data_IF_485527812060
#
_entry.id   IF_485527812060
#
_cell.length_a   1.000
_cell.length_b   1.000
_cell.length_c   1.000
_cell.angle_alpha   90.00
_cell.angle_beta   90.00
_cell.angle_gamma   90.00
#
_symmetry.space_group_name_H-M   'P 1'
#
loop_
_entity.id
_entity.type
_entity.pdbx_description
1 polymer ?
#
# COMPACT_ATOMS: atom_id res chain seq x y z
N UNK A 1 -32.62 -11.85 7.24
CA UNK A 1 -33.53 -10.59 6.15
C UNK A 1 -34.64 -9.86 7.17
N UNK A 2 -34.07 -9.27 7.75
CA UNK A 2 -35.20 -7.92 8.26
C UNK A 2 -34.39 -6.96 9.24
N UNK A 3 -33.57 -5.92 8.52
CA UNK A 3 -33.57 -4.83 8.93
C UNK A 3 -34.36 -3.39 8.11
N UNK A 4 -35.62 -3.36 9.08
CA UNK A 4 -36.35 -2.36 7.79
C UNK A 4 -35.05 -1.08 7.26
N UNK A 5 -34.45 -1.10 6.49
CA UNK A 5 -34.63 0.41 5.36
C UNK A 5 -35.32 1.32 5.05
N UNK A 6 -34.90 2.37 5.62
CA UNK A 6 -36.19 3.36 5.93
C UNK A 6 -37.00 3.58 4.47
N UNK A 7 -37.79 3.28 4.17
CA UNK A 7 -38.74 3.28 3.04
C UNK A 7 -38.82 5.21 2.55
N UNK A 8 -37.39 5.35 1.71
CA UNK A 8 -37.76 6.57 1.25
C UNK A 8 -38.84 6.56 0.30
N UNK A 9 -39.88 7.98 0.40
CA UNK A 9 -41.20 8.21 -0.31
C UNK A 9 -40.75 8.01 -1.76
N UNK A 10 -40.98 7.30 -2.82
CA UNK A 10 -41.02 7.21 -4.38
C UNK A 10 -41.23 8.69 -5.01
N UNK A 11 -41.53 9.43 -3.96
CA UNK A 11 -41.56 10.95 -4.61
C UNK A 11 -40.43 11.53 -4.89
N UNK A 12 -39.36 11.13 -4.35
CA UNK A 12 -37.99 11.96 -4.53
C UNK A 12 -37.61 11.50 -5.69
N UNK A 13 -38.08 10.00 -6.22
CA UNK A 13 -37.28 9.40 -7.20
C UNK A 13 -37.87 10.53 -8.60
N UNK A 14 -36.71 10.78 -9.82
CA UNK A 14 -36.99 11.68 -10.68
C UNK A 14 -37.67 10.18 -11.80
N UNK A 15 -39.06 10.68 -12.22
CA UNK A 15 -40.11 9.85 -12.52
C UNK A 15 -39.02 9.89 -14.40
N UNK A 16 -39.38 7.99 -14.51
CA UNK A 16 -38.84 7.78 -16.07
C UNK A 16 -40.04 8.43 -17.02
N UNK A 17 -39.49 9.30 -18.04
CA UNK A 17 -40.64 9.65 -18.69
C UNK A 17 -39.69 9.07 -20.09
N UNK A 18 -40.18 8.52 -20.92
CA UNK A 18 -40.24 7.91 -22.46
C UNK A 18 -39.53 8.57 -23.52
N UNK A 19 -39.40 10.17 -23.26
CA UNK A 19 -39.28 11.19 -24.34
C UNK A 19 -37.86 11.31 -24.62
N UNK A 20 -37.08 10.87 -26.23
CA UNK A 20 -36.41 10.76 -26.57
C UNK A 20 -34.64 11.45 -25.57
N UNK A 21 -34.26 10.19 -24.93
CA UNK A 21 -32.89 9.91 -24.35
C UNK A 21 -31.61 11.56 -24.79
N UNK A 22 -32.13 12.55 -25.28
CA UNK A 22 -31.27 13.29 -25.87
C UNK A 22 -31.44 14.83 -25.40
N UNK A 23 -32.66 15.17 -24.69
CA UNK A 23 -32.31 16.72 -24.12
C UNK A 23 -31.73 17.15 -23.25
N UNK A 24 -30.19 18.13 -23.56
CA UNK A 24 -29.62 18.15 -22.36
C UNK A 24 -29.94 18.29 -21.10
N UNK A 25 -31.08 19.92 -21.15
CA UNK A 25 -31.71 20.25 -19.81
C UNK A 25 -32.53 19.50 -19.42
N UNK A 26 -33.14 18.05 -19.84
CA UNK A 26 -33.84 16.97 -19.17
C UNK A 26 -32.88 16.27 -18.44
N UNK A 27 -31.68 15.92 -18.96
CA UNK A 27 -30.69 14.80 -18.73
C UNK A 27 -30.14 15.89 -17.50
N UNK A 28 -29.67 16.92 -17.41
CA UNK A 28 -29.13 17.92 -16.27
C UNK A 28 -30.03 18.09 -15.12
N UNK A 29 -31.53 18.37 -15.19
CA UNK A 29 -32.00 18.52 -14.35
C UNK A 29 -32.86 16.97 -13.75
N UNK A 30 -32.31 15.92 -14.30
CA UNK A 30 -32.55 14.63 -14.04
C UNK A 30 -30.73 14.01 -13.07
N UNK A 31 -30.12 14.91 -13.99
CA UNK A 31 -28.83 14.44 -12.60
C UNK A 31 -28.96 14.87 -11.40
N UNK A 32 -29.05 16.44 -11.29
CA UNK A 32 -29.66 17.40 -10.28
C UNK A 32 -30.83 16.47 -8.99
N UNK A 33 -31.95 15.98 -9.53
CA UNK A 33 -32.34 15.65 -8.85
C UNK A 33 -32.15 14.30 -8.15
N UNK A 34 -31.22 13.49 -8.96
CA UNK A 34 -30.89 11.83 -9.08
C UNK A 34 -29.58 12.19 -7.88
N UNK A 35 -28.59 13.58 -7.59
CA UNK A 35 -27.75 13.73 -6.52
C UNK A 35 -28.55 13.98 -5.83
N UNK A 36 -29.58 15.26 -5.44
CA UNK A 36 -30.17 15.50 -3.85
C UNK A 36 -30.95 13.65 -3.56
N UNK A 37 -31.16 13.24 -4.28
CA UNK A 37 -32.08 11.69 -3.93
C UNK A 37 -30.87 10.83 -3.04
N UNK A 38 -29.23 10.94 -3.54
CA UNK A 38 -28.79 9.86 -3.23
C UNK A 38 -27.88 10.50 -1.75
N UNK A 39 -27.99 11.74 -1.82
CA UNK A 39 -27.70 12.37 -0.82
C UNK A 39 -28.30 12.33 0.32
N UNK A 40 -29.59 12.50 0.24
CA UNK A 40 -30.82 11.87 1.00
C UNK A 40 -30.46 10.69 1.80
N UNK A 41 -30.56 9.76 0.72
CA UNK A 41 -30.44 8.31 1.23
C UNK A 41 -29.37 7.89 1.87
N UNK A 42 -27.62 8.65 1.25
CA UNK A 42 -26.89 8.59 2.14
C UNK A 42 -26.87 9.15 3.61
N UNK A 43 -27.35 10.31 3.89
CA UNK A 43 -27.55 10.67 5.16
C UNK A 43 -28.50 10.34 6.06
N UNK A 44 -29.47 9.34 6.02
CA UNK A 44 -30.53 8.80 6.42
C UNK A 44 -29.71 7.14 6.67
N UNK A 45 -29.12 6.46 5.61
CA UNK A 45 -28.06 5.47 5.49
C UNK A 45 -27.20 5.20 6.54
N UNK A 46 -26.86 5.21 7.92
CA UNK A 46 -25.84 5.74 9.12
C UNK A 46 -24.60 4.60 8.54
N UNK A 47 -25.09 3.16 8.05
CA UNK A 47 -23.71 2.43 7.18
C UNK A 47 -24.36 2.11 5.82
N UNK A 48 -23.64 2.72 4.65
CA UNK A 48 -24.19 2.75 3.11
C UNK A 48 -23.90 1.27 2.88
N UNK A 49 -24.76 0.05 1.97
CA UNK A 49 -25.24 -0.88 1.63
C UNK A 49 -23.92 -0.94 0.65
N UNK A 50 -23.21 -2.30 0.36
CA UNK A 50 -22.09 -2.24 -0.21
C UNK A 50 -22.46 -2.29 -1.85
N UNK A 51 -23.53 -2.37 -2.45
CA UNK A 51 -24.01 -1.84 -3.45
C UNK A 51 -24.38 -0.76 -3.87
N UNK A 52 -24.80 0.03 -2.95
CA UNK A 52 -24.94 1.76 -3.34
C UNK A 52 -23.22 2.06 -3.03
N UNK A 53 -22.52 1.88 -2.57
CA UNK A 53 -20.72 2.10 -2.45
C UNK A 53 -20.36 1.94 -3.84
N UNK A 54 -20.51 0.43 -4.13
CA UNK A 54 -19.78 0.05 -5.61
C UNK A 54 -20.78 1.21 -6.54
N UNK A 55 -22.17 1.23 -6.78
CA UNK A 55 -23.04 2.17 -7.84
C UNK A 55 -22.14 3.78 -7.89
N UNK A 56 -21.93 3.99 -6.49
CA UNK A 56 -21.23 5.08 -6.24
C UNK A 56 -19.40 5.19 -6.46
N UNK A 57 -19.34 4.16 -7.13
CA UNK A 57 -17.74 4.31 -6.84
C UNK A 57 -17.40 5.07 -5.91
N UNK A 58 -17.31 4.52 -4.78
CA UNK A 58 -16.65 4.97 -3.07
C UNK A 58 -15.10 4.85 -2.93
N UNK A 59 -14.80 3.77 -3.96
CA UNK A 59 -13.86 3.12 -3.93
C UNK A 59 -12.46 4.09 -4.87
N UNK A 60 -12.91 4.26 -5.62
CA UNK A 60 -12.42 5.72 -6.84
C UNK A 60 -11.87 7.19 -5.83
N UNK A 61 -13.23 7.29 -4.95
CA UNK A 61 -12.94 8.34 -4.53
C UNK A 61 -12.03 8.49 -3.33
N UNK A 62 -12.17 7.19 -2.30
CA UNK A 62 -10.80 6.67 -1.17
C UNK A 62 -9.57 6.58 -2.51
N UNK A 63 -9.16 5.99 -3.06
CA UNK A 63 -7.99 6.30 -3.92
C UNK A 63 -7.64 7.59 -3.75
N UNK A 64 -8.37 8.22 -4.37
CA UNK A 64 -8.24 9.70 -4.66
C UNK A 64 -7.54 10.67 -3.57
N UNK A 65 -9.03 10.43 -2.63
CA UNK A 65 -9.08 11.25 -1.11
C UNK A 65 -7.43 10.87 -0.44
N UNK A 66 -7.05 9.80 0.05
CA UNK A 66 -5.55 9.32 0.15
C UNK A 66 -4.78 9.98 -0.68
N UNK A 67 -4.76 9.89 -1.85
CA UNK A 67 -3.81 9.99 -2.84
C UNK A 67 -3.27 11.65 -3.19
N UNK A 68 -4.23 12.27 -2.63
CA UNK A 68 -4.66 13.73 -2.28
C UNK A 68 -3.98 14.44 -0.77
N UNK A 69 -4.40 13.51 -0.07
CA UNK A 69 -3.76 13.81 1.55
C UNK A 69 -2.43 14.08 1.03
N UNK A 70 -2.06 12.85 0.49
CA UNK A 70 -0.55 12.29 0.46
C UNK A 70 0.10 13.15 -0.48
N UNK A 71 0.14 13.89 -1.65
CA UNK A 71 0.46 14.82 -2.19
C UNK A 71 0.88 15.88 -1.49
N UNK A 72 -0.70 16.41 -0.59
CA UNK A 72 -0.62 17.69 0.30
C UNK A 72 0.72 17.44 1.17
N UNK A 73 1.09 16.32 1.92
CA UNK A 73 1.93 16.02 2.64
C UNK A 73 2.81 15.92 2.46
N UNK A 74 3.41 15.17 1.30
CA UNK A 74 4.28 15.41 0.46
C UNK A 74 5.20 16.48 -0.12
N UNK A 75 4.18 17.95 -0.51
CA UNK A 75 4.72 18.35 -0.67
C UNK A 75 5.20 19.73 0.49
N UNK A 76 4.87 19.39 1.32
CA UNK A 76 5.20 20.33 2.68
C UNK A 76 6.94 19.72 3.30
N UNK A 77 6.47 18.15 3.52
CA UNK A 77 7.93 17.81 3.87
C UNK A 77 8.95 16.74 2.92
N UNK A 78 8.34 16.89 1.39
CA UNK A 78 9.48 16.04 0.32
C UNK A 78 10.29 16.11 -0.05
N UNK A 79 11.05 17.82 0.04
CA UNK A 79 12.41 17.82 -0.03
C UNK A 79 13.01 17.50 0.89
N UNK A 80 12.47 17.41 2.40
CA UNK A 80 13.37 17.70 3.62
C UNK A 80 13.11 15.44 3.21
N UNK A 81 12.31 14.85 3.07
CA UNK A 81 12.78 13.70 3.09
C UNK A 81 13.45 13.40 1.96
N UNK A 82 13.88 13.86 0.71
CA UNK A 82 14.79 13.46 -0.36
C UNK A 82 16.39 14.07 0.17
N UNK A 83 16.46 15.08 0.94
CA UNK A 83 17.43 16.00 1.07
C UNK A 83 18.25 15.03 2.80
N UNK A 84 17.52 14.59 3.55
CA UNK A 84 18.05 13.97 4.49
C UNK A 84 18.17 12.04 4.65
N UNK A 85 17.99 12.09 3.59
CA UNK A 85 17.40 10.15 3.44
C UNK A 85 16.99 9.47 4.29
N UNK A 86 15.63 10.24 4.97
CA UNK A 86 14.68 9.83 5.99
C UNK A 86 13.99 8.51 5.33
N UNK A 87 13.37 8.08 6.64
CA UNK A 87 12.66 6.97 5.91
C UNK A 87 11.45 7.22 5.41
N UNK A 88 11.00 7.23 4.54
CA UNK A 88 9.54 7.28 4.10
C UNK A 88 8.59 6.10 4.22
N UNK A 89 7.49 6.39 4.96
CA UNK A 89 6.98 5.41 5.79
C UNK A 89 5.59 5.40 5.13
N UNK A 90 4.96 3.62 4.95
CA UNK A 90 3.40 4.25 3.98
C UNK A 90 3.14 2.86 4.78
N UNK A 91 1.78 2.86 4.68
CA UNK A 91 0.93 1.60 4.84
C UNK A 91 0.84 0.45 3.31
N UNK A 92 -0.05 -0.60 3.53
CA UNK A 92 -0.33 -1.19 2.50
C UNK A 92 -1.44 -0.26 1.81
N UNK A 93 -2.45 0.22 2.75
CA UNK A 93 -3.81 0.68 1.87
C UNK A 93 -3.03 2.38 1.07
N UNK A 94 -1.88 3.01 1.41
CA UNK A 94 -1.23 3.80 1.10
C UNK A 94 -1.05 3.86 -0.12
N UNK A 95 -0.15 2.06 0.04
CA UNK A 95 0.39 1.48 -1.73
C UNK A 95 -0.59 1.25 -2.17
N UNK A 96 -1.15 0.67 -2.00
CA UNK A 96 -2.66 0.55 -2.53
C UNK A 96 -3.38 1.29 -3.85
N UNK A 97 -3.48 2.99 -2.81
CA UNK A 97 -4.15 3.74 -3.72
C UNK A 97 -3.32 4.65 -4.73
N UNK A 98 -1.99 4.57 -4.20
CA UNK A 98 -0.38 5.12 -4.96
C UNK A 98 -0.52 4.46 -6.37
N UNK A 99 -0.87 3.09 -6.22
CA UNK A 99 -0.50 1.75 -7.47
C UNK A 99 -2.01 1.86 -8.46
N UNK A 100 -3.04 1.63 -7.86
CA UNK A 100 -4.35 2.54 -8.39
C UNK A 100 -4.60 3.72 -9.18
N UNK A 101 -4.37 4.55 -8.20
CA UNK A 101 -4.51 6.25 -8.62
C UNK A 101 -3.79 6.33 -10.59
N UNK A 102 -2.52 5.54 -10.60
CA UNK A 102 -1.91 5.51 -12.05
C UNK A 102 -2.94 5.12 -12.95
N UNK A 103 -3.70 3.93 -13.05
CA UNK A 103 -5.22 3.70 -13.57
C UNK A 103 -6.20 4.41 -13.89
N UNK A 104 -6.16 5.12 -12.99
CA UNK A 104 -7.67 5.96 -13.43
C UNK A 104 -7.55 6.94 -14.55
N UNK A 105 -8.07 7.02 -15.51
CA UNK A 105 -8.10 7.75 -16.44
C UNK A 105 -8.81 9.35 -16.01
N UNK A 106 -7.95 10.33 -14.70
CA UNK A 106 -7.90 11.05 -13.97
C UNK A 106 -6.94 12.44 -13.74
N UNK A 107 -7.34 13.18 -14.49
CA UNK A 107 -6.01 14.33 -14.30
C UNK A 107 -4.90 14.16 -13.02
N UNK A 108 -3.97 14.69 -13.20
CA UNK A 108 -3.06 15.02 -11.73
C UNK A 108 -3.51 15.95 -10.65
N UNK A 109 -3.87 17.22 -11.51
CA UNK A 109 -4.42 18.06 -10.63
C UNK A 109 -5.70 18.59 -11.11
N UNK A 110 -6.73 19.02 -10.16
CA UNK A 110 -8.24 19.36 -10.25
C UNK A 110 -8.40 20.42 -9.68
N UNK A 111 -7.81 21.71 -10.19
CA UNK A 111 -8.57 22.85 -10.13
C UNK A 111 -8.19 23.84 -8.60
N UNK A 112 -7.52 22.29 -8.02
CA UNK A 112 -8.13 23.01 -6.18
C UNK A 112 -6.41 23.31 -5.81
N UNK A 113 -5.25 23.91 -6.74
CA UNK A 113 -3.88 24.14 -5.90
C UNK A 113 -3.07 23.07 -6.44
N UNK A 114 -2.18 23.85 -6.65
CA UNK A 114 -0.55 22.73 -6.99
C UNK A 114 -0.03 21.40 -5.48
N UNK A 115 -0.60 22.65 -4.57
CA UNK A 115 -0.03 21.54 -3.53
C UNK A 115 -0.63 20.11 -3.79
N UNK A 116 -2.19 19.98 -4.07
CA UNK A 116 -2.88 18.65 -3.81
C UNK A 116 -2.12 18.43 -5.55
N UNK A 117 -1.39 18.32 -6.19
CA UNK A 117 -1.27 17.61 -7.71
C UNK A 117 -0.32 16.33 -7.44
N UNK A 118 -1.22 15.43 -7.49
CA UNK A 118 -0.30 13.92 -7.34
C UNK A 118 0.68 14.08 -8.28
N UNK A 119 1.49 14.86 -9.07
CA UNK A 119 2.91 14.77 -9.37
C UNK A 119 3.75 14.86 -8.28
N UNK A 120 3.63 15.69 -7.15
CA UNK A 120 3.98 16.31 -6.33
C UNK A 120 4.14 14.65 -5.41
N UNK A 121 3.86 13.88 -5.77
CA UNK A 121 3.35 12.78 -4.78
C UNK A 121 4.36 11.77 -5.83
N UNK A 122 4.43 11.57 -7.08
CA UNK A 122 4.79 10.58 -7.73
C UNK A 122 6.11 10.56 -7.54
N UNK A 123 6.85 12.06 -7.70
CA UNK A 123 8.17 12.52 -7.92
C UNK A 123 9.04 11.88 -6.71
N UNK A 124 8.28 11.78 -5.46
CA UNK A 124 8.54 11.75 -4.46
C UNK A 124 8.61 10.24 -4.10
N UNK A 125 7.93 9.65 -4.77
CA UNK A 125 7.91 8.27 -4.45
C UNK A 125 9.17 7.59 -5.80
N UNK A 126 9.09 8.14 -7.07
CA UNK A 126 10.40 8.05 -7.75
C UNK A 126 11.54 8.22 -7.25
N UNK A 127 12.00 9.10 -6.84
CA UNK A 127 13.18 9.48 -6.25
C UNK A 127 13.44 8.99 -4.26
N UNK A 128 12.77 8.55 -3.88
CA UNK A 128 12.84 8.13 -2.59
C UNK A 128 13.91 6.92 -2.54
N UNK A 129 14.81 6.89 -1.63
CA UNK A 129 15.74 5.57 -1.51
C UNK A 129 15.02 4.54 -0.29
N UNK A 130 14.59 5.40 0.68
CA UNK A 130 14.49 4.47 1.71
C UNK A 130 13.15 4.23 2.33
N UNK A 131 12.37 3.28 1.88
CA UNK A 131 10.89 2.78 2.02
C UNK A 131 10.61 2.18 3.10
N UNK A 132 9.63 2.49 3.78
CA UNK A 132 9.48 1.54 5.52
C UNK A 132 7.39 1.26 5.19
N UNK A 133 7.35 0.22 5.20
CA UNK A 133 5.89 -0.22 4.84
C UNK A 133 5.62 -0.84 6.83
N UNK A 134 4.60 -0.37 7.00
CA UNK A 134 3.90 -0.38 8.54
C UNK A 134 2.69 -0.99 8.33
N UNK A 135 1.83 -1.98 8.92
CA UNK A 135 0.75 -2.35 9.29
C UNK A 135 0.05 -1.33 10.09
N UNK A 136 -1.23 -0.64 10.09
CA UNK A 136 -1.80 0.15 11.14
C UNK A 136 -2.92 -0.85 11.69
N UNK A 137 -2.33 -1.09 12.91
CA UNK A 137 -2.90 -1.91 13.76
C UNK A 137 -4.70 -1.11 14.56
N UNK A 138 -4.49 -0.12 14.12
CA UNK A 138 -6.17 0.95 14.00
C UNK A 138 -6.93 0.83 13.07
N UNK A 139 -6.35 0.89 11.58
CA UNK A 139 -7.28 0.74 10.46
C UNK A 139 -7.86 -0.22 10.12
N UNK A 140 -8.58 -1.20 10.46
CA UNK A 140 -8.98 -2.13 10.20
C UNK A 140 -9.95 -1.94 8.70
N UNK A 141 -9.71 -2.62 7.90
CA UNK A 141 -9.68 -2.96 5.76
C UNK A 141 -10.93 -2.82 5.92
N UNK A 142 -11.80 -2.46 7.13
CA UNK A 142 -13.40 -2.89 6.49
C UNK A 142 -14.05 -2.52 6.00
N UNK A 143 -13.53 -1.47 4.47
CA UNK A 143 -14.24 -1.32 3.14
C UNK A 143 -13.93 -1.99 2.07
N UNK A 144 -12.75 -2.53 1.91
CA UNK A 144 -11.77 -3.04 1.23
C UNK A 144 -12.33 -4.52 0.78
N UNK A 145 -12.93 -5.19 1.83
CA UNK A 145 -12.85 -6.35 2.16
C UNK A 145 -13.36 -7.63 1.23
N UNK A 146 -13.22 -7.81 -0.65
CA UNK A 146 -13.82 -8.19 -1.61
C UNK A 146 -12.71 -7.55 -2.71
N UNK A 147 -11.77 -7.12 -2.87
CA UNK A 147 -10.60 -7.03 -3.86
C UNK A 147 -9.11 -6.97 -2.90
N UNK A 148 -8.54 -8.05 -3.49
CA UNK A 148 -7.21 -8.65 -3.21
C UNK A 148 -6.36 -7.03 -3.10
N UNK A 149 -6.59 -6.39 -1.68
CA UNK A 149 -5.29 -5.37 -1.79
C UNK A 149 -3.87 -5.45 -2.67
N UNK A 150 -3.81 -5.86 -3.52
CA UNK A 150 -2.57 -5.81 -4.35
C UNK A 150 -1.92 -4.35 -4.50
N UNK A 151 -0.18 -4.29 -4.11
CA UNK A 151 0.08 -3.18 -4.30
C UNK A 151 1.79 -3.50 -5.02
N UNK A 152 2.50 -2.42 -5.66
CA UNK A 152 3.01 -2.06 -7.14
C UNK A 152 4.19 -1.47 -6.05
N UNK A 153 5.70 -2.27 -5.96
CA UNK A 153 6.13 -1.01 -6.11
C UNK A 153 7.96 -1.30 -7.21
N UNK A 154 7.05 -1.22 -8.32
CA UNK A 154 7.51 -1.07 -9.51
C UNK A 154 7.85 0.56 -9.71
N UNK A 155 6.90 0.99 -8.70
CA UNK A 155 7.20 2.97 -9.04
C UNK A 155 8.71 3.25 -8.02
N UNK A 156 9.34 2.49 -7.34
CA UNK A 156 10.15 3.54 -6.66
C UNK A 156 11.48 2.63 -7.19
N UNK A 157 11.50 3.71 -8.45
CA UNK A 157 12.98 3.19 -9.34
C UNK A 157 13.85 3.36 -8.65
N UNK A 158 14.28 4.15 -7.24
CA UNK A 158 15.44 4.40 -6.60
C UNK A 158 15.62 3.92 -5.51
N UNK A 159 14.97 3.20 -5.49
CA UNK A 159 15.03 1.85 -3.64
C UNK A 159 16.14 1.20 -3.63
N UNK A 160 16.72 2.03 -2.20
CA UNK A 160 18.07 1.06 -1.67
C UNK A 160 18.14 0.54 -0.71
N UNK A 161 16.60 1.36 0.44
CA UNK A 161 16.55 0.08 1.60
C UNK A 161 15.03 0.00 1.63
N UNK A 162 14.38 -0.98 1.70
CA UNK A 162 13.13 -1.35 1.73
C UNK A 162 13.04 -2.16 3.19
N UNK A 163 11.84 -1.55 4.36
CA UNK A 163 11.77 -2.32 5.54
C UNK A 163 10.17 -2.55 5.24
N UNK A 164 9.88 -4.11 6.43
CA UNK A 164 8.74 -4.24 5.64
C UNK A 164 8.41 -4.99 7.40
N UNK A 165 7.88 -4.29 8.04
CA UNK A 165 7.26 -4.93 9.34
C UNK A 165 5.98 -4.79 9.44
N UNK A 166 5.57 -6.22 10.08
CA UNK A 166 4.06 -6.62 10.08
C UNK A 166 3.27 -6.02 9.25
N UNK A 167 3.28 -7.14 7.89
CA UNK A 167 2.48 -6.71 6.96
C UNK A 167 2.19 -8.34 5.81
N UNK A 168 0.69 -8.06 5.45
CA UNK A 168 0.29 -8.96 4.77
C UNK A 168 1.28 -8.90 3.23
N UNK A 169 2.19 -8.96 2.87
CA UNK A 169 2.50 -9.13 1.67
C UNK A 169 2.74 -10.19 0.11
N UNK A 170 1.82 -11.14 0.70
CA UNK A 170 0.91 -12.07 -0.17
C UNK A 170 0.33 -11.48 -1.68
N UNK A 171 -0.06 -9.54 -1.15
CA UNK A 171 -0.17 -8.89 -2.35
C UNK A 171 0.55 -7.97 -2.86
N UNK A 172 1.81 -8.15 -2.75
CA UNK A 172 2.76 -7.13 -2.95
C UNK A 172 3.70 -7.53 -4.30
N UNK A 173 3.75 -6.98 -5.13
CA UNK A 173 4.11 -6.41 -6.62
C UNK A 173 5.03 -6.15 -6.95
N UNK A 174 5.82 -6.05 -8.04
CA UNK A 174 6.77 -5.36 -9.12
C UNK A 174 8.55 -5.59 -8.05
N UNK A 175 8.39 -6.30 -7.30
CA UNK A 175 9.71 -6.47 -6.49
C UNK A 175 10.70 -6.71 -7.60
N UNK A 176 10.97 -7.44 -8.89
CA UNK A 176 11.68 -7.47 -9.75
C UNK A 176 12.89 -6.48 -9.77
N UNK A 177 12.81 -5.50 -10.28
CA UNK A 177 12.76 -4.08 -10.27
C UNK A 177 14.02 -3.93 -9.05
N UNK A 178 13.65 -4.18 -7.74
CA UNK A 178 14.34 -3.91 -6.68
C UNK A 178 15.98 -4.67 -6.63
N UNK A 179 16.04 -5.68 -7.31
CA UNK A 179 16.99 -6.61 -6.93
C UNK A 179 18.63 -5.97 -7.59
N UNK A 180 17.75 -4.80 -8.65
CA UNK A 180 19.54 -4.42 -9.27
C UNK A 180 19.89 -2.93 -8.21
N UNK A 181 19.10 -2.40 -7.39
CA UNK A 181 19.12 -1.12 -6.31
C UNK A 181 19.39 -1.35 -5.23
N UNK A 182 18.36 -2.51 -4.34
CA UNK A 182 18.47 -2.29 -3.29
C UNK A 182 19.66 -3.42 -2.74
N UNK A 183 20.34 -2.01 -1.60
CA UNK A 183 21.39 -2.20 -0.86
C UNK A 183 21.09 -2.90 0.37
N UNK A 184 19.69 -2.60 1.16
CA UNK A 184 19.52 -2.78 2.34
C UNK A 184 17.75 -3.52 2.34
N UNK A 185 17.83 -4.56 3.16
CA UNK A 185 16.03 -5.30 3.09
C UNK A 185 15.93 -5.62 4.28
N UNK A 186 15.19 -5.33 5.24
CA UNK A 186 14.58 -5.73 6.34
C UNK A 186 13.21 -6.05 6.51
N UNK A 187 12.71 -7.11 6.74
CA UNK A 187 11.68 -8.17 6.93
C UNK A 187 11.52 -8.41 8.29
N UNK A 188 10.21 -8.13 9.12
CA UNK A 188 9.93 -8.53 10.60
C UNK A 188 8.88 -9.90 10.32
N UNK A 189 8.51 -10.68 10.72
CA UNK A 189 7.29 -11.28 10.88
C UNK A 189 6.96 -11.80 9.77
N UNK A 190 7.93 -11.64 8.30
CA UNK A 190 7.04 -12.02 6.88
C UNK A 190 7.60 -12.95 6.02
N UNK A 191 9.15 -13.40 6.44
CA UNK A 191 9.97 -13.75 5.43
C UNK A 191 9.66 -15.45 4.52
N UNK A 192 8.60 -15.96 5.10
CA UNK A 192 8.14 -16.84 4.56
C UNK A 192 7.27 -16.50 3.03
N UNK A 193 6.95 -15.36 3.28
CA UNK A 193 5.72 -14.58 2.05
C UNK A 193 6.94 -14.04 0.84
N UNK A 194 8.28 -13.81 1.52
CA UNK A 194 9.79 -13.09 0.41
C UNK A 194 9.95 -14.38 -0.40
N UNK A 195 9.64 -15.58 -0.25
CA UNK A 195 10.10 -16.78 -0.89
C UNK A 195 9.64 -16.30 -2.37
N UNK A 196 8.32 -15.98 -2.65
CA UNK A 196 7.87 -15.32 -4.05
C UNK A 196 8.64 -14.52 -4.87
N UNK A 197 9.11 -13.37 -3.64
CA UNK A 197 9.08 -12.31 -4.27
C UNK A 197 11.06 -12.26 -4.75
N UNK A 198 11.75 -12.85 -4.15
CA UNK A 198 13.57 -13.06 -3.97
C UNK A 198 14.17 -14.13 -4.76
N UNK A 199 13.65 -15.07 -5.36
CA UNK A 199 14.01 -16.03 -6.07
C UNK A 199 15.80 -16.23 -6.42
N UNK A 200 16.00 -14.94 -7.30
CA UNK A 200 16.80 -14.37 -7.73
C UNK A 200 17.73 -13.63 -6.83
N UNK A 201 17.83 -13.56 -5.56
CA UNK A 201 18.69 -12.75 -4.92
C UNK A 201 19.93 -13.52 -4.26
N UNK A 202 20.73 -12.76 -4.69
CA UNK A 202 22.59 -13.34 -4.36
C UNK A 202 22.90 -12.79 -3.38
N UNK A 203 22.74 -11.43 -2.86
CA UNK A 203 22.75 -10.77 -1.46
C UNK A 203 21.92 -10.08 -0.64
N UNK A 204 22.06 -10.69 0.59
CA UNK A 204 20.55 -9.84 1.82
C UNK A 204 21.40 -9.45 2.64
N UNK A 205 21.15 -7.93 2.77
CA UNK A 205 21.93 -6.68 3.94
C UNK A 205 20.38 -6.68 5.12
N UNK A 206 20.13 -7.45 6.06
CA UNK A 206 19.36 -7.61 6.90
C UNK A 206 19.92 -7.09 8.09
N UNK A 207 21.32 -6.49 8.12
CA UNK A 207 22.02 -5.91 9.57
C UNK A 207 21.27 -4.79 10.17
N UNK A 208 21.67 -3.85 11.31
CA UNK A 208 20.68 -3.25 11.60
C UNK A 208 19.44 -3.18 12.13
N UNK A 209 18.67 -4.09 12.17
CA UNK A 209 17.22 -4.40 12.87
C UNK A 209 17.03 -5.00 13.94
N UNK A 210 16.10 -4.95 14.42
CA UNK A 210 15.87 -6.15 15.84
C UNK A 210 15.32 -7.42 15.55
N UNK A 211 15.76 -8.06 14.34
CA UNK A 211 15.98 -9.71 14.50
C UNK A 211 16.13 -10.27 15.56
N UNK A 212 15.59 -11.00 16.14
CA UNK A 212 15.79 -12.22 17.40
C UNK A 212 16.06 -13.58 16.68
N UNK A 213 16.01 -14.19 15.68
CA UNK A 213 15.83 -15.21 15.16
C UNK A 213 15.79 -14.86 13.75
N UNK A 214 16.80 -16.31 13.44
CA UNK A 214 16.98 -16.67 11.81
C UNK A 214 15.74 -17.58 11.55
N UNK A 215 15.35 -17.48 10.19
CA UNK A 215 14.49 -18.89 9.73
C UNK A 215 13.78 -17.97 8.33
N UNK A 216 13.22 -19.07 7.79
CA UNK A 216 12.99 -19.31 6.13
C UNK A 216 14.01 -18.91 5.17
N UNK A 217 15.29 -18.94 5.73
CA UNK A 217 16.40 -18.54 4.06
C UNK A 217 16.45 -19.64 3.45
N UNK A 218 15.99 -20.47 3.93
CA UNK A 218 16.68 -22.25 3.14
C UNK A 218 15.47 -22.27 2.30
N UNK A 219 14.71 -21.44 1.47
CA UNK A 219 13.71 -21.01 0.44
C UNK A 219 14.65 -20.20 -0.22
N UNK A 220 15.44 -19.84 -0.49
CA UNK A 220 16.57 -18.99 -0.93
C UNK A 220 17.33 -18.80 -2.17
N UNK A 221 17.06 -20.00 -2.92
CA UNK A 221 17.85 -21.28 -3.85
C UNK A 221 18.84 -19.77 -4.13
N UNK A 222 19.02 -19.20 -4.19
CA UNK A 222 20.33 -17.95 -5.02
C UNK A 222 20.83 -16.79 -4.08
N UNK A 223 20.70 -17.12 -2.64
CA UNK A 223 21.08 -16.38 -2.08
C UNK A 223 22.63 -16.85 -1.33
N UNK A 224 23.38 -16.46 -1.19
CA UNK A 224 24.98 -16.70 -0.99
C UNK A 224 25.50 -15.38 0.02
N UNK A 225 25.21 -14.53 -0.08
CA UNK A 225 25.63 -13.99 1.24
C UNK A 225 24.49 -12.63 1.70
N UNK A 226 25.09 -13.17 3.43
CA UNK A 226 23.76 -12.59 4.57
C UNK A 226 24.49 -12.20 5.50
N UNK A 227 24.33 -10.13 5.50
CA UNK A 227 24.34 -9.79 6.66
C UNK A 227 23.18 -9.25 7.51
N UNK A 228 23.44 -10.02 9.14
CA UNK A 228 22.60 -10.20 9.97
C UNK A 228 23.29 -8.86 10.81
N UNK A 229 23.99 -8.03 10.96
CA UNK A 229 25.16 -7.98 12.06
C UNK A 229 23.99 -6.92 12.16
N UNK A 230 24.46 -6.50 13.98
CA UNK A 230 23.47 -5.46 14.73
C UNK A 230 22.03 -5.85 14.72
N UNK A 231 21.55 -7.22 15.05
CA UNK A 231 20.29 -7.57 15.26
C UNK A 231 20.25 -7.65 17.09
N UNK A 232 19.40 -8.44 17.14
CA UNK A 232 19.09 -8.76 18.93
C UNK A 232 19.35 -10.41 18.92
N UNK A 233 20.03 -11.37 17.98
CA UNK A 233 19.94 -12.64 17.52
C UNK A 233 20.93 -13.19 18.75
N UNK A 234 20.15 -14.03 19.86
CA UNK A 234 20.75 -14.88 21.22
C UNK A 234 20.87 -15.76 20.36
N UNK A 235 20.82 -16.92 19.78
CA UNK A 235 20.99 -18.23 19.66
C UNK A 235 20.84 -18.29 18.21
N UNK A 236 21.77 -19.38 17.97
CA UNK A 236 21.94 -19.65 16.46
C UNK A 236 20.85 -21.48 16.25
N UNK A 237 20.17 -21.79 16.75
CA UNK A 237 19.74 -23.03 17.36
C UNK A 237 19.22 -23.70 15.90
N UNK A 238 19.39 -24.66 15.32
CA UNK A 238 19.79 -25.07 13.87
C UNK A 238 20.05 -24.14 12.67
N UNK A 239 20.51 -23.28 12.92
CA UNK A 239 20.99 -22.56 11.86
C UNK A 239 21.40 -22.83 10.55
N UNK A 240 22.33 -24.05 10.56
CA UNK A 240 22.28 -24.75 9.50
C UNK A 240 21.16 -25.80 8.47
N UNK A 241 20.39 -26.08 9.40
CA UNK A 241 18.89 -26.07 8.56
C UNK A 241 18.54 -25.13 7.78
N UNK A 242 18.50 -23.92 8.59
CA UNK A 242 17.65 -22.59 8.07
C UNK A 242 18.45 -21.60 7.03
N UNK A 243 19.22 -21.07 6.84
CA UNK A 243 20.03 -20.66 6.00
C UNK A 243 20.39 -21.23 4.62
N UNK A 244 20.37 -22.61 3.91
CA UNK A 244 20.11 -23.14 2.88
C UNK A 244 21.38 -22.71 1.88
N UNK A 245 21.41 -22.32 1.07
CA UNK A 245 22.73 -21.99 0.32
C UNK A 245 23.64 -20.52 0.53
N UNK A 246 23.27 -20.16 1.53
CA UNK A 246 24.63 -18.83 2.22
C UNK A 246 26.30 -19.14 2.30
N UNK A 247 26.76 -18.53 1.59
CA UNK A 247 28.48 -19.05 1.75
C UNK A 247 28.92 -17.77 2.40
N UNK A 248 28.57 -16.61 2.60
CA UNK A 248 29.01 -15.63 3.58
C UNK A 248 27.94 -15.29 4.49
N UNK A 249 28.01 -15.38 6.05
CA UNK A 249 27.61 -15.15 6.73
C UNK A 249 28.19 -13.61 7.83
N UNK A 250 27.42 -12.75 8.06
CA UNK A 250 28.03 -11.68 9.14
C UNK A 250 27.04 -11.74 10.49
N UNK A 251 27.32 -11.63 11.39
CA UNK A 251 26.60 -11.54 12.36
C UNK A 251 27.01 -11.29 13.93
N UNK A 252 27.83 -9.74 13.19
CA UNK A 252 28.78 -8.94 14.10
C UNK A 252 27.70 -8.19 15.18
N UNK A 253 27.98 -8.35 16.39
CA UNK A 253 27.21 -7.34 17.50
C UNK A 253 25.63 -7.75 17.74
N UNK A 254 25.62 -9.08 17.30
CA UNK A 254 24.09 -9.70 18.05
C UNK A 254 24.48 -10.15 19.37
N UNK A 255 23.41 -10.42 19.91
CA UNK A 255 23.56 -10.96 21.25
C UNK A 255 24.26 -12.10 21.47
N UNK A 256 24.77 -12.68 20.59
CA UNK A 256 24.99 -14.43 20.54
C UNK A 256 25.72 -14.61 22.05
N UNK A 257 24.69 -15.55 22.77
CA UNK A 257 25.52 -16.08 23.94
C UNK A 257 26.21 -17.69 23.73
N UNK A 258 25.71 -17.97 22.65
CA UNK A 258 26.96 -19.51 22.68
C UNK A 258 26.27 -19.79 21.03
N UNK A 259 27.77 -20.14 20.54
CA UNK A 259 27.31 -20.39 18.87
C UNK A 259 27.37 -21.91 18.89
N UNK A 260 25.96 -22.80 19.17
CA UNK A 260 26.02 -24.14 19.16
C UNK A 260 26.78 -25.82 18.25
#
# INVERSE_FOLDING_TARGET
LTKQFPILEKTTFPPKKLFGNFDPTHVEKRRICLQAYLQDIVTQLGKIPRVLQIFLEFHIYDVLAVTQTLAEELFKIGDSILASEEIFVVTPLQLYCISKRLKLPIPTCGGEGYHYDVGNLYDIVYCVQSLKIVEDDEHNLNNFSDEEISYDLSLFKNLKILQISKGNIESLQGTFHLQENLQKLSVHNSLHLLKTLLHELVRLDLSYNKIEEIAHLQDLPNLRELNLSFNEIENLDSVNTKLGNITSLRLAGNKLSNVG
#
